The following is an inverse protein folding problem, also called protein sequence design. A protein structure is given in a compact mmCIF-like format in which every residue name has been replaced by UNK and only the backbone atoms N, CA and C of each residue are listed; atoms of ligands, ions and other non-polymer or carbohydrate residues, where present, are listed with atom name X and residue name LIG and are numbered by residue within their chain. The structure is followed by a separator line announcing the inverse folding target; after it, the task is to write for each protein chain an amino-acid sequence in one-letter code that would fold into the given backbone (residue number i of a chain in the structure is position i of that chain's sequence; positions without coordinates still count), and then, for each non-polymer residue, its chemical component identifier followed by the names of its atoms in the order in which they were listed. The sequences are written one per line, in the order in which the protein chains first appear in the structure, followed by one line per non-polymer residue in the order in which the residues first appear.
data_IF_738567918436
#
_entry.id   IF_738567918436
#
_cell.length_a   1.000
_cell.length_b   1.000
_cell.length_c   1.000
_cell.angle_alpha   90.00
_cell.angle_beta   90.00
_cell.angle_gamma   90.00
#
_symmetry.space_group_name_H-M   'P 1'
#
loop_
_entity.id
_entity.type
_entity.pdbx_description
1 polymer ?
#
# COMPACT_ATOMS: atom_id res chain seq x y z
N UNK A 1 21.75 4.84 -4.47
CA UNK A 1 21.86 3.15 -4.66
C UNK A 1 19.68 2.88 -3.66
N UNK A 2 19.06 2.75 -4.71
CA UNK A 2 17.79 2.39 -4.13
C UNK A 2 17.56 1.48 -3.03
N UNK A 3 16.86 1.57 -1.87
CA UNK A 3 17.01 0.93 -0.82
C UNK A 3 15.98 -0.68 -1.24
N UNK A 4 16.12 -1.74 -0.65
CA UNK A 4 15.74 -2.82 -0.60
C UNK A 4 14.21 -2.88 -0.27
N UNK A 5 13.93 -1.91 0.79
CA UNK A 5 12.26 -1.44 1.09
C UNK A 5 11.49 -0.88 -0.43
N UNK A 6 11.82 0.05 -0.73
CA UNK A 6 11.84 1.01 -1.76
C UNK A 6 11.30 0.36 -3.36
N UNK A 7 12.01 -0.73 -3.72
CA UNK A 7 12.00 -1.85 -4.14
C UNK A 7 10.46 -2.38 -4.47
N UNK A 8 10.31 -3.02 -2.79
CA UNK A 8 9.40 -4.03 -2.24
C UNK A 8 8.37 -3.00 -2.40
N UNK A 9 8.41 -1.47 -2.05
CA UNK A 9 6.79 -0.96 -2.21
C UNK A 9 6.68 -0.83 -3.10
N UNK A 10 7.27 -0.55 -4.33
CA UNK A 10 7.14 -0.36 -6.08
C UNK A 10 6.76 -1.55 -6.64
N UNK A 11 7.01 -2.54 -6.15
CA UNK A 11 6.73 -3.84 -6.49
C UNK A 11 5.54 -3.99 -6.07
N UNK A 12 5.16 -4.09 -4.34
CA UNK A 12 3.67 -4.26 -4.03
C UNK A 12 2.80 -3.32 -4.61
N UNK A 13 2.70 -1.80 -4.58
CA UNK A 13 1.99 -1.17 -5.09
C UNK A 13 1.64 -1.58 -7.25
N UNK A 14 2.92 -1.95 -7.64
CA UNK A 14 2.35 -2.66 -9.18
C UNK A 14 1.61 -3.76 -8.91
N UNK A 15 1.69 -4.96 -7.86
CA UNK A 15 1.47 -5.80 -7.91
C UNK A 15 -0.63 -5.53 -7.41
N UNK A 16 -0.64 -4.46 -6.50
CA UNK A 16 -2.12 -4.09 -5.88
C UNK A 16 -2.33 -3.76 -7.51
N UNK A 17 -2.08 -2.51 -8.34
CA UNK A 17 -2.83 -2.38 -9.39
C UNK A 17 -2.85 -2.87 -10.31
N UNK A 18 -1.68 -4.18 -10.36
CA UNK A 18 -2.44 -5.21 -11.53
C UNK A 18 -3.50 -6.07 -10.74
N UNK A 19 -3.32 -5.96 -10.07
CA UNK A 19 -5.07 -6.92 -8.40
C UNK A 19 -6.37 -6.24 -9.18
N UNK A 20 -6.01 -4.95 -8.56
CA UNK A 20 -7.31 -3.97 -8.76
C UNK A 20 -7.68 -4.15 -10.32
N UNK A 21 -6.93 -3.98 -11.46
CA UNK A 21 -7.33 -3.58 -12.93
C UNK A 21 -7.97 -4.93 -13.54
N UNK A 22 -7.76 -5.90 -12.66
CA UNK A 22 -8.18 -7.15 -12.94
C UNK A 22 -9.41 -7.51 -12.31
N UNK A 23 -9.81 -7.17 -11.19
CA UNK A 23 -10.49 -6.99 -10.25
C UNK A 23 -11.71 -6.40 -10.38
N UNK A 24 -11.43 -5.60 -10.80
CA UNK A 24 -12.36 -4.53 -11.60
C UNK A 24 -13.16 -5.21 -13.23
N UNK A 25 -12.29 -6.02 -13.57
CA UNK A 25 -12.93 -6.87 -14.56
C UNK A 25 -13.62 -8.05 -14.40
N UNK A 26 -13.18 -8.56 -12.96
CA UNK A 26 -14.26 -9.68 -12.80
C UNK A 26 -14.43 -9.79 -11.19
N UNK A 27 -15.31 -9.00 -11.18
CA UNK A 27 -16.13 -8.73 -9.98
C UNK A 27 -15.48 -9.14 -8.87
N UNK A 28 -14.18 -8.90 -8.76
CA UNK A 28 -13.67 -9.24 -7.33
C UNK A 28 -12.93 -10.69 -7.92
N UNK A 29 -13.18 -11.60 -8.37
CA UNK A 29 -12.66 -12.99 -8.34
C UNK A 29 -11.23 -12.90 -7.69
N UNK A 30 -11.45 -14.21 -6.66
CA UNK A 30 -10.60 -14.71 -5.87
C UNK A 30 -8.89 -14.66 -6.30
N UNK A 31 -8.65 -14.95 -7.46
CA UNK A 31 -7.04 -14.45 -7.70
C UNK A 31 -7.10 -12.99 -7.79
N UNK A 32 -8.03 -12.16 -8.57
CA UNK A 32 -7.54 -10.48 -8.10
C UNK A 32 -7.45 -10.44 -6.79
N UNK A 33 -7.73 -11.03 -5.31
CA UNK A 33 -8.24 -11.01 -4.05
C UNK A 33 -6.69 -10.72 -3.60
N UNK A 34 -6.51 -12.14 -4.23
CA UNK A 34 -5.36 -13.19 -3.51
C UNK A 34 -3.96 -12.09 -3.96
N UNK A 35 -3.73 -11.22 -5.59
CA UNK A 35 -2.38 -11.43 -5.87
C UNK A 35 -2.63 -9.22 -4.69
N UNK A 36 -3.59 -8.95 -4.39
CA UNK A 36 -3.73 -7.76 -3.56
C UNK A 36 -3.61 -7.92 -2.28
N UNK A 37 -4.19 -9.08 -1.66
CA UNK A 37 -3.79 -9.29 -0.35
C UNK A 37 -2.33 -9.63 -0.54
N UNK A 38 -1.66 -10.16 -1.35
CA UNK A 38 -0.38 -10.28 -1.56
C UNK A 38 0.96 -9.02 -1.64
N UNK A 39 -0.24 -8.07 -2.24
CA UNK A 39 0.80 -6.73 -2.51
C UNK A 39 0.49 -5.86 -0.77
N UNK A 40 -0.58 -6.06 -0.30
CA UNK A 40 -0.50 -5.57 1.35
C UNK A 40 0.50 -6.11 1.87
N UNK A 41 0.53 -7.44 1.60
CA UNK A 41 1.17 -8.05 3.07
C UNK A 41 2.66 -7.80 2.25
N UNK A 42 3.28 -7.67 1.23
CA UNK A 42 4.52 -7.46 0.35
C UNK A 42 4.98 -5.94 1.58
N UNK A 43 3.73 -4.83 1.48
CA UNK A 43 3.93 -3.73 1.83
C UNK A 43 4.17 -3.43 3.24
N UNK A 44 3.19 -4.53 3.74
CA UNK A 44 3.39 -4.40 5.16
C UNK A 44 4.71 -4.99 5.70
N UNK A 45 5.09 -5.80 5.45
CA UNK A 45 6.83 -6.84 5.33
C UNK A 45 8.05 -5.39 4.61
N UNK A 46 7.58 -4.99 3.92
CA UNK A 46 8.41 -3.37 3.61
C UNK A 46 8.84 -2.80 4.37
N UNK A 47 7.12 -2.54 5.43
CA UNK A 47 7.20 -1.27 6.13
C UNK A 47 8.01 -1.88 7.82
N UNK A 48 8.34 -3.25 7.60
CA UNK A 48 8.44 -3.64 9.01
C UNK A 48 10.46 -4.02 8.98
N UNK A 49 10.72 -3.92 8.01
CA UNK A 49 12.64 -4.10 7.51
C UNK A 49 12.98 -3.63 8.79
N UNK A 50 12.92 -2.32 8.86
CA UNK A 50 13.78 -1.37 9.38
C UNK A 50 13.49 -1.54 11.25
N UNK A 51 12.41 -2.09 11.61
CA UNK A 51 11.75 -2.24 13.02
C UNK A 51 12.93 -4.04 13.63
N UNK A 52 12.67 -4.76 12.12
CA UNK A 52 13.52 -5.83 12.90
C UNK A 52 15.22 -5.81 12.36
N UNK A 53 15.79 -4.66 11.96
CA UNK A 53 17.34 -4.80 11.63
C UNK A 53 17.56 -4.92 10.82
N UNK A 54 16.96 -5.08 9.69
CA UNK A 54 16.82 -5.76 8.35
C UNK A 54 17.52 -4.34 7.49
N UNK A 55 17.34 -3.15 8.22
CA UNK A 55 17.24 -1.77 7.44
C UNK A 55 17.86 -0.96 8.59
N UNK A 56 18.79 0.11 7.94
CA UNK A 56 19.08 1.21 8.92
C UNK A 56 18.14 2.53 8.15
N UNK A 57 17.44 3.05 9.63
CA UNK A 57 16.72 3.85 9.56
C UNK A 57 16.98 5.11 8.75
N UNK A 58 15.59 5.73 7.99
CA UNK A 58 16.81 7.34 7.14
C UNK A 58 17.00 8.54 8.04
N UNK A 59 18.24 8.63 7.89
CA UNK A 59 18.27 10.06 9.06
C UNK A 59 17.74 10.96 8.52
N UNK A 60 16.90 11.67 8.72
CA UNK A 60 15.78 12.45 8.25
C UNK A 60 15.93 13.93 9.02
N UNK A 61 16.22 15.11 8.11
CA UNK A 61 15.96 16.67 9.32
C UNK A 61 14.90 16.74 9.73
N UNK A 62 14.94 17.29 11.02
CA UNK A 62 13.29 17.30 11.67
C UNK A 62 12.62 17.75 10.95
N UNK A 63 12.22 19.09 10.09
CA UNK A 63 11.73 19.73 9.31
C UNK A 63 10.82 18.56 8.47
N UNK A 64 11.71 17.42 7.98
CA UNK A 64 10.67 16.51 7.12
C UNK A 64 9.96 15.47 8.13
N UNK A 65 10.33 14.98 9.41
CA UNK A 65 9.60 13.85 10.08
C UNK A 65 8.25 14.22 10.21
N UNK A 66 7.21 15.08 9.94
CA UNK A 66 6.43 15.53 9.87
C UNK A 66 5.40 14.55 9.01
N UNK A 67 5.86 14.80 7.56
CA UNK A 67 5.78 14.39 6.35
C UNK A 67 6.22 13.12 6.35
N UNK A 68 6.99 12.13 6.85
CA UNK A 68 7.35 10.88 6.89
C UNK A 68 5.96 10.33 7.91
N UNK A 69 6.10 10.66 8.92
CA UNK A 69 5.07 10.13 10.17
C UNK A 69 3.61 10.54 9.33
N UNK A 70 3.58 11.59 8.29
CA UNK A 70 2.05 11.61 7.53
C UNK A 70 1.85 9.90 6.71
N UNK A 71 2.71 9.67 5.75
CA UNK A 71 3.34 8.81 4.81
C UNK A 71 2.75 7.79 6.13
N UNK A 72 3.30 7.76 6.95
CA UNK A 72 3.18 6.03 7.56
C UNK A 72 1.92 6.14 8.07
N UNK A 73 1.34 7.10 8.54
CA UNK A 73 -0.72 7.49 8.71
C UNK A 73 -1.27 6.61 7.61
N UNK A 74 -0.73 7.39 6.40
CA UNK A 74 -1.38 7.03 5.18
C UNK A 74 -1.59 5.23 4.75
N UNK A 75 0.11 4.98 4.87
CA UNK A 75 0.33 3.72 4.72
C UNK A 75 -0.59 2.18 5.49
N UNK A 76 -0.42 2.80 6.63
CA UNK A 76 -1.44 1.74 7.64
C UNK A 76 -3.06 2.28 7.86
N UNK A 77 -3.44 3.19 7.12
CA UNK A 77 -4.90 3.71 6.24
C UNK A 77 -5.17 2.54 5.52
N UNK A 78 -3.99 2.26 4.40
CA UNK A 78 -4.07 1.37 3.22
C UNK A 78 -4.63 -0.08 3.82
N UNK A 79 -3.72 -0.77 4.91
CA UNK A 79 -4.09 -1.51 5.21
C UNK A 79 -5.53 -1.60 6.05
N UNK A 80 -5.62 -1.11 6.39
CA UNK A 80 -6.63 -1.05 7.15
C UNK A 80 -8.49 -0.64 6.07
N UNK A 81 -8.14 0.15 5.38
CA UNK A 81 -9.25 0.13 3.97
C UNK A 81 -9.09 -1.28 3.47
N UNK A 82 -7.89 -1.87 3.30
CA UNK A 82 -8.14 -3.40 2.25
C UNK A 82 -8.44 -4.19 2.82
N UNK A 83 -8.19 -4.12 4.93
CA UNK A 83 -8.61 -4.97 5.25
C UNK A 83 -10.26 -4.51 5.48
N UNK A 84 -10.78 -3.98 5.61
CA UNK A 84 -12.42 -3.70 5.46
C UNK A 84 -13.12 -4.02 4.01
N UNK A 85 -12.37 -3.31 2.90
CA UNK A 85 -12.71 -4.29 1.59
C UNK A 85 -13.26 -5.36 1.39
N UNK A 86 -11.78 -6.27 2.19
CA UNK A 86 -12.02 -7.95 2.41
C UNK A 86 -13.13 -7.67 3.40
N UNK A 87 -13.87 -7.62 4.62
CA UNK A 87 -14.53 -7.83 5.14
C UNK A 87 -16.32 -7.60 4.33
N UNK A 88 -16.27 -6.72 3.85
CA UNK A 88 -17.54 -5.85 2.98
C UNK A 88 -17.90 -6.39 1.95
N UNK A 89 -16.79 -7.68 1.08
CA UNK A 89 -16.59 -8.08 -0.15
C UNK A 89 -18.11 -9.15 0.08
N UNK A 90 -18.77 -8.99 -1.35
CA UNK A 90 -19.51 -9.58 -1.56
C UNK A 90 -19.79 -10.06 -3.17
N UNK A 91 -19.82 -10.89 -3.56
CA UNK A 91 -20.16 -11.49 -5.16
C UNK A 91 -21.52 -10.39 -5.21
N UNK A 92 -22.51 -10.47 -4.88
CA UNK A 92 -24.03 -9.79 -5.21
C UNK A 92 -23.32 -8.09 -5.37
N UNK A 93 -22.70 -8.03 -4.23
CA UNK A 93 -22.45 -6.00 -4.43
C UNK A 93 -21.03 -5.65 -4.52
N UNK A 94 -20.13 -6.18 -5.95
CA UNK A 94 -19.00 -5.47 -5.81
C UNK A 94 -18.46 -4.44 -5.38
N UNK A 95 -19.64 -3.51 -5.69
CA UNK A 95 -19.62 -1.52 -6.22
C UNK A 95 -18.91 -1.22 -4.72
N UNK A 96 -19.50 -1.84 -3.93
CA UNK A 96 -19.03 -0.75 -2.48
C UNK A 96 -17.24 -1.94 -2.46
N UNK A 97 -17.14 -2.47 -2.51
CA UNK A 97 -16.09 -3.50 -2.63
C UNK A 97 -14.72 -2.42 -3.83
N UNK A 98 -15.64 -2.37 -5.00
CA UNK A 98 -14.52 -1.27 -5.46
C UNK A 98 -14.26 -0.57 -5.46
N UNK A 99 -15.39 0.27 -4.77
CA UNK A 99 -15.53 1.95 -4.46
C UNK A 99 -14.22 2.05 -3.47
N UNK A 100 -13.85 1.06 -2.41
CA UNK A 100 -13.08 1.07 -1.51
C UNK A 100 -11.60 0.73 -2.06
N UNK A 101 -11.22 -0.07 -2.89
CA UNK A 101 -10.22 -0.69 -3.80
C UNK A 101 -10.02 0.73 -4.70
N UNK A 102 -11.13 1.69 -5.09
CA UNK A 102 -10.28 2.42 -5.98
C UNK A 102 -10.06 4.12 -4.88
N UNK A 103 -10.05 3.70 -3.40
CA UNK A 103 -9.86 5.13 -2.06
C UNK A 103 -8.30 4.42 -2.07
N UNK A 104 -8.64 3.14 -2.39
CA UNK A 104 -7.25 2.71 -1.16
C UNK A 104 -5.99 3.18 -2.26
N UNK A 105 -6.47 2.99 -3.93
CA UNK A 105 -5.41 3.40 -4.84
C UNK A 105 -4.61 5.13 -4.56
N UNK A 106 -5.50 5.63 -4.44
CA UNK A 106 -5.55 7.15 -3.98
C UNK A 106 -4.76 7.44 -3.30
N UNK A 107 -5.16 6.87 -1.99
CA UNK A 107 -4.43 6.83 -0.30
C UNK A 107 -3.06 6.15 -0.87
N UNK A 108 -3.16 5.16 -1.49
CA UNK A 108 -1.70 4.16 -1.43
C UNK A 108 -0.72 5.34 -2.31
N UNK A 109 -1.39 5.86 -3.49
CA UNK A 109 -0.19 7.22 -4.48
C UNK A 109 -0.10 7.79 -3.51
N UNK A 110 -0.51 8.26 -2.82
CA UNK A 110 -0.22 9.76 -1.81
C UNK A 110 0.94 9.32 -0.71
N UNK A 111 0.33 8.20 -0.22
CA UNK A 111 1.78 7.69 0.58
C UNK A 111 2.67 7.19 -0.16
N UNK A 112 2.62 6.91 -1.27
CA UNK A 112 3.90 6.96 -1.42
C UNK A 112 4.97 8.02 -2.58
N UNK A 113 4.19 9.31 -2.51
CA UNK A 113 4.28 10.36 -3.14
C UNK A 113 5.55 11.17 -1.87
N UNK A 114 4.17 10.90 -0.51
CA UNK A 114 4.76 11.44 1.01
C UNK A 114 6.27 11.12 1.53
N UNK A 115 6.23 9.55 0.93
CA UNK A 115 7.34 9.07 1.52
C UNK A 115 8.50 9.36 0.49
N UNK A 116 7.98 9.57 -0.93
CA UNK A 116 9.49 9.94 -1.84
C UNK A 116 9.92 11.37 -1.36
N UNK A 117 8.77 12.46 -1.14
CA UNK A 117 9.35 13.57 -1.37
C UNK A 117 10.14 13.95 0.51
N UNK A 118 9.49 13.34 1.02
CA UNK A 118 10.25 13.21 3.02
C UNK A 118 11.40 12.48 2.45
N UNK A 119 11.42 11.89 2.12
CA UNK A 119 13.05 10.79 2.13
C UNK A 119 13.92 11.24 1.35
N UNK A 120 13.38 12.50 -0.18
CA UNK A 120 14.10 12.56 -1.08
C UNK A 120 14.50 13.91 -1.47
N UNK A 121 13.55 14.84 -0.90
CA UNK A 121 13.39 16.15 -0.96
C UNK A 121 13.87 16.89 -1.17
#
# INVERSE_FOLDING_TARGET
MTRPSELLVIVAYSLFLGGSARSFRTDGELSSRLIMSAAVLLDMLAALLPSIGLQAPLPLPEERKPLISAAVLAGVSVWVLFGAGLAVYSPKRPGLYHALVLVIEIVWFIDIMMFIYGAYG
#
